data_IF_989307497227
#
_entry.id   IF_989307497227
#
_cell.length_a   1.000
_cell.length_b   1.000
_cell.length_c   1.000
_cell.angle_alpha   90.00
_cell.angle_beta   90.00
_cell.angle_gamma   90.00
#
_symmetry.space_group_name_H-M   'P 1'
#
loop_
_entity.id
_entity.type
_entity.pdbx_description
1 polymer ?
#
# COMPACT_ATOMS: atom_id res chain seq x y z
N UNK A 1 -67.34 36.23 16.53
CA UNK A 1 -66.55 35.87 15.82
C UNK A 1 -65.18 35.91 16.06
N UNK A 2 -64.52 34.98 16.96
CA UNK A 2 -63.08 35.44 17.35
C UNK A 2 -61.99 34.65 16.47
N UNK A 3 -61.14 35.30 15.61
CA UNK A 3 -59.84 34.95 14.65
C UNK A 3 -58.99 33.48 15.69
N UNK A 4 -58.92 32.60 15.23
CA UNK A 4 -58.22 31.56 15.64
C UNK A 4 -56.76 32.00 15.66
N UNK A 5 -56.17 32.37 16.72
CA UNK A 5 -54.80 32.56 16.58
C UNK A 5 -53.52 31.38 16.09
N UNK A 6 -53.06 31.30 14.65
CA UNK A 6 -52.56 29.88 14.52
C UNK A 6 -51.15 30.53 14.99
N UNK A 7 -50.68 29.04 16.29
CA UNK A 7 -49.69 28.98 17.09
C UNK A 7 -48.47 28.49 15.35
N UNK A 8 -47.54 29.35 15.65
CA UNK A 8 -46.47 29.19 14.30
C UNK A 8 -45.74 27.65 15.26
N UNK A 9 -45.48 27.05 13.69
CA UNK A 9 -45.19 25.53 14.18
C UNK A 9 -43.42 25.54 14.58
N UNK A 10 -42.94 24.79 15.73
CA UNK A 10 -41.50 24.88 15.77
C UNK A 10 -40.90 24.49 14.32
N UNK A 11 -39.36 25.41 13.87
CA UNK A 11 -38.49 25.09 12.63
C UNK A 11 -38.57 23.06 13.01
N UNK A 12 -38.29 22.91 11.64
CA UNK A 12 -37.91 21.29 11.55
C UNK A 12 -36.49 21.28 12.05
N UNK A 13 -36.20 20.31 12.90
CA UNK A 13 -34.78 20.11 13.27
C UNK A 13 -33.67 20.27 11.91
N UNK A 14 -32.68 20.99 12.06
CA UNK A 14 -31.70 20.92 11.37
C UNK A 14 -31.32 19.22 10.75
N UNK A 15 -30.57 19.07 9.56
CA UNK A 15 -30.44 18.04 9.13
C UNK A 15 -29.27 17.27 9.94
N UNK A 16 -29.37 16.20 10.67
CA UNK A 16 -28.08 15.65 11.12
C UNK A 16 -27.10 15.80 10.46
N UNK A 17 -25.92 17.04 10.72
CA UNK A 17 -24.35 17.12 10.33
C UNK A 17 -24.15 15.22 9.99
N UNK A 18 -23.99 15.78 9.12
CA UNK A 18 -23.50 14.03 8.35
C UNK A 18 -21.61 14.66 8.49
N UNK A 19 -21.42 14.49 9.76
CA UNK A 19 -19.65 14.46 9.60
C UNK A 19 -19.63 13.59 8.58
N UNK A 20 -17.92 14.17 7.92
CA UNK A 20 -17.45 13.35 6.63
C UNK A 20 -16.75 12.67 8.04
N UNK A 21 -16.49 11.37 7.06
CA UNK A 21 -15.77 10.31 7.87
C UNK A 21 -14.13 11.06 7.72
N UNK A 22 -13.50 11.28 9.22
CA UNK A 22 -12.41 12.39 9.28
C UNK A 22 -11.44 11.14 9.26
N UNK A 23 -11.12 10.74 7.76
CA UNK A 23 -9.72 10.04 7.29
C UNK A 23 -9.05 11.02 6.47
N UNK A 24 -8.02 11.35 7.38
CA UNK A 24 -6.93 12.25 6.95
C UNK A 24 -5.92 11.50 7.33
N UNK A 25 -5.17 10.80 7.18
CA UNK A 25 -3.25 10.22 7.81
C UNK A 25 -2.98 10.75 6.32
N UNK A 26 -1.74 11.70 6.71
CA UNK A 26 -0.10 11.96 7.08
C UNK A 26 -0.58 12.86 8.44
N UNK A 27 0.63 12.73 9.03
CA UNK A 27 1.25 13.78 10.19
C UNK A 27 1.81 13.38 10.79
N UNK A 28 3.23 12.48 10.25
CA UNK A 28 3.13 12.50 9.17
C UNK A 28 3.15 10.95 8.69
N UNK A 29 3.11 10.11 9.52
CA UNK A 29 1.65 9.07 9.96
C UNK A 29 1.57 8.92 11.49
N UNK A 30 1.95 9.97 11.93
CA UNK A 30 1.59 10.21 13.47
C UNK A 30 1.95 10.19 14.62
N UNK A 31 3.07 10.56 15.21
CA UNK A 31 4.22 10.89 15.78
C UNK A 31 5.14 9.92 16.63
N UNK A 32 6.06 9.21 16.97
CA UNK A 32 7.19 8.99 18.06
C UNK A 32 8.36 9.04 17.12
N UNK A 33 8.88 8.94 17.32
CA UNK A 33 10.66 8.86 16.64
C UNK A 33 10.48 7.59 16.26
N UNK A 34 10.98 7.56 14.71
CA UNK A 34 11.53 6.21 13.44
C UNK A 34 11.94 5.62 14.41
N UNK A 35 12.01 5.17 15.41
CA UNK A 35 12.83 3.67 16.16
C UNK A 35 11.99 2.96 16.66
N UNK A 36 11.30 2.35 15.52
CA UNK A 36 11.03 0.80 15.15
C UNK A 36 10.30 0.01 16.28
N UNK A 37 9.53 0.91 16.71
CA UNK A 37 8.29 0.01 17.53
C UNK A 37 7.33 0.13 16.90
N UNK A 38 6.49 -1.12 17.38
CA UNK A 38 4.77 -1.53 16.63
C UNK A 38 4.04 -0.51 17.92
N UNK A 39 3.14 0.18 16.70
CA UNK A 39 2.21 1.08 17.77
C UNK A 39 0.98 0.94 17.58
N UNK A 40 0.21 1.04 18.59
CA UNK A 40 -1.23 0.90 18.22
C UNK A 40 -2.04 2.48 18.23
N UNK A 41 -2.74 2.99 16.84
CA UNK A 41 -3.39 3.86 17.41
C UNK A 41 -4.68 3.61 16.76
N UNK A 42 -5.87 4.38 16.72
CA UNK A 42 -7.05 4.85 17.02
C UNK A 42 -7.72 6.05 15.85
N UNK A 43 -8.32 4.98 15.02
CA UNK A 43 -9.33 5.98 14.20
C UNK A 43 -10.42 6.06 15.05
N UNK A 44 -11.23 7.31 14.72
CA UNK A 44 -12.23 7.91 15.22
C UNK A 44 -13.57 7.50 14.58
N UNK A 45 -13.72 7.36 13.06
CA UNK A 45 -14.92 6.70 12.78
C UNK A 45 -14.02 6.04 11.90
N UNK A 46 -15.14 4.95 11.39
CA UNK A 46 -15.65 3.89 12.41
C UNK A 46 -14.63 3.69 13.68
N UNK A 47 -14.86 3.91 14.84
CA UNK A 47 -13.83 3.67 16.11
C UNK A 47 -13.03 2.81 15.71
N UNK A 48 -11.53 2.16 15.56
CA UNK A 48 -10.85 1.37 15.95
C UNK A 48 -9.92 1.35 15.91
N UNK A 49 -9.05 0.28 16.49
CA UNK A 49 -7.80 0.13 16.94
C UNK A 49 -6.87 -0.51 15.76
N UNK A 50 -6.03 0.47 15.32
CA UNK A 50 -5.01 -0.12 14.40
C UNK A 50 -4.09 -0.44 15.25
N UNK A 51 -3.14 -1.81 14.80
CA UNK A 51 -2.00 -1.99 15.20
C UNK A 51 -0.94 -1.56 13.75
N UNK A 52 0.28 -0.83 14.26
CA UNK A 52 1.26 -0.05 12.94
C UNK A 52 2.33 -1.43 13.57
N UNK A 53 2.94 -1.82 12.22
CA UNK A 53 4.42 -3.13 12.01
C UNK A 53 5.18 -2.55 11.70
N UNK A 54 6.23 -1.97 12.00
CA UNK A 54 6.77 -1.36 10.99
C UNK A 54 8.27 -2.47 11.37
N UNK A 55 8.77 -3.37 10.16
CA UNK A 55 9.64 -4.45 9.76
C UNK A 55 9.68 -3.76 8.50
N UNK A 56 10.92 -4.80 8.38
CA UNK A 56 11.61 -4.41 6.81
C UNK A 56 11.07 -5.52 5.88
N UNK A 57 10.35 -5.81 4.58
CA UNK A 57 9.96 -6.36 3.99
C UNK A 57 11.11 -7.51 3.83
N UNK A 58 10.98 -8.85 3.89
CA UNK A 58 11.95 -9.51 2.92
C UNK A 58 11.57 -10.16 1.74
N UNK A 59 12.36 -10.86 1.14
CA UNK A 59 11.96 -11.30 -0.29
C UNK A 59 11.41 -12.45 -0.04
N UNK A 60 11.03 -12.80 1.05
CA UNK A 60 10.00 -14.07 1.47
C UNK A 60 8.66 -13.54 1.78
N UNK A 61 8.57 -12.47 1.77
CA UNK A 61 7.20 -11.51 1.98
C UNK A 61 7.12 -10.96 0.43
N UNK A 62 7.71 -10.90 -0.33
CA UNK A 62 7.57 -10.60 -1.75
C UNK A 62 6.91 -11.62 -2.65
N UNK A 63 7.59 -12.50 -2.43
CA UNK A 63 7.64 -14.29 -3.20
C UNK A 63 6.06 -14.66 -2.71
N UNK A 64 5.96 -14.39 -1.29
CA UNK A 64 4.43 -14.70 -1.08
C UNK A 64 2.63 -14.09 -1.68
N UNK A 65 3.53 -12.57 -2.30
CA UNK A 65 2.34 -12.26 -2.80
C UNK A 65 2.67 -11.77 -4.43
N UNK A 66 3.60 -12.36 -4.79
CA UNK A 66 4.00 -12.16 -6.36
C UNK A 66 3.15 -12.36 -7.46
N UNK A 67 2.19 -13.28 -6.91
CA UNK A 67 1.15 -13.65 -7.57
C UNK A 67 0.14 -12.82 -7.85
N UNK A 68 -0.11 -11.99 -7.25
CA UNK A 68 -0.94 -11.10 -7.46
C UNK A 68 -0.35 -9.93 -7.86
N UNK A 69 1.05 -9.21 -7.96
CA UNK A 69 1.12 -8.47 -9.08
C UNK A 69 1.20 -9.09 -10.42
N UNK A 70 1.59 -10.09 -10.86
CA UNK A 70 2.21 -11.13 -12.11
C UNK A 70 -0.02 -11.13 -12.47
N UNK A 71 -0.27 -11.53 -11.78
CA UNK A 71 -2.19 -11.94 -12.43
C UNK A 71 -3.39 -10.97 -11.40
N UNK A 72 -3.13 -10.77 -11.11
CA UNK A 72 -4.03 -9.53 -10.10
C UNK A 72 -4.47 -8.19 -10.36
N UNK A 73 -5.69 -7.70 -10.94
CA UNK A 73 -5.75 -6.14 -11.37
C UNK A 73 -5.58 -5.68 -9.66
N UNK A 74 -5.69 -4.27 -9.97
CA UNK A 74 -6.00 -3.59 -8.84
C UNK A 74 -7.19 -3.54 -8.35
N UNK A 75 -8.11 -3.34 -7.37
CA UNK A 75 -8.75 -3.03 -6.74
C UNK A 75 -10.22 -4.10 -6.91
N UNK A 76 -9.28 -5.13 -7.09
CA UNK A 76 -10.01 -6.69 -7.19
C UNK A 76 -9.30 -7.01 -6.16
N UNK A 77 -10.48 -8.30 -5.69
CA UNK A 77 -10.55 -9.04 -4.51
C UNK A 77 -10.43 -10.42 -5.14
N UNK A 78 -9.52 -11.30 -4.46
CA UNK A 78 -8.93 -12.66 -5.27
C UNK A 78 -8.77 -13.59 -3.58
N UNK A 79 -9.06 -15.09 -4.24
CA UNK A 79 -8.07 -15.97 -3.15
C UNK A 79 -6.86 -16.24 -3.55
N UNK A 80 -5.97 -16.50 -2.44
CA UNK A 80 -4.53 -16.76 -3.26
C UNK A 80 -4.61 -18.67 -3.53
N UNK A 81 -4.09 -18.41 -5.13
CA UNK A 81 -4.12 -19.44 -5.89
C UNK A 81 -3.62 -21.13 -5.51
N UNK A 82 -3.89 -22.27 -5.55
CA UNK A 82 -2.95 -23.27 -5.26
C UNK A 82 -1.63 -23.22 -5.33
N UNK A 83 -0.65 -24.49 -5.24
CA UNK A 83 0.59 -24.32 -6.10
C UNK A 83 0.37 -25.00 -7.21
N UNK A 84 -0.09 -25.78 -7.31
CA UNK A 84 -0.95 -26.55 -8.27
C UNK A 84 -1.25 -25.38 -9.83
N UNK A 85 -1.86 -24.65 -9.40
CA UNK A 85 -2.33 -23.62 -10.31
C UNK A 85 -1.13 -22.05 -10.81
N UNK A 86 -0.49 -22.39 -9.49
CA UNK A 86 0.64 -21.25 -9.77
C UNK A 86 1.73 -21.74 -10.73
N UNK A 87 1.63 -23.17 -10.66
CA UNK A 87 3.15 -23.92 -11.49
C UNK A 87 2.30 -24.26 -13.10
N UNK A 88 1.35 -24.10 -12.93
CA UNK A 88 0.27 -24.35 -13.94
C UNK A 88 0.56 -22.76 -15.26
N UNK A 89 0.13 -21.93 -14.45
CA UNK A 89 0.83 -20.25 -15.39
C UNK A 89 1.82 -20.28 -15.80
N UNK A 90 2.58 -20.54 -14.68
CA UNK A 90 4.37 -20.28 -15.05
C UNK A 90 4.70 -21.54 -16.51
N UNK A 91 4.17 -22.51 -16.44
CA UNK A 91 4.38 -23.35 -17.64
C UNK A 91 3.56 -22.51 -18.69
N UNK A 92 2.36 -22.46 -18.82
CA UNK A 92 1.87 -21.49 -19.72
C UNK A 92 2.58 -19.91 -20.34
N UNK A 93 3.12 -19.50 -19.50
CA UNK A 93 3.80 -18.24 -19.91
C UNK A 93 5.28 -18.70 -20.34
N UNK A 94 5.64 -19.44 -19.84
CA UNK A 94 6.97 -20.35 -21.02
C UNK A 94 6.69 -20.81 -22.31
N UNK A 95 5.50 -21.08 -22.24
CA UNK A 95 4.86 -21.59 -23.54
C UNK A 95 4.63 -20.37 -24.65
N UNK A 96 4.76 -19.25 -24.69
CA UNK A 96 4.05 -17.89 -24.32
C UNK A 96 2.54 -18.05 -25.15
N UNK A 97 1.95 -18.63 -23.82
CA UNK A 97 0.82 -18.60 -23.54
C UNK A 97 0.42 -17.65 -22.98
N UNK A 98 -0.67 -16.54 -22.69
CA UNK A 98 -1.51 -15.91 -21.73
C UNK A 98 -1.83 -16.95 -21.17
N UNK A 99 -1.46 -16.50 -19.49
CA UNK A 99 -2.09 -17.04 -18.54
C UNK A 99 -3.45 -16.97 -18.35
N UNK A 100 -4.29 -17.63 -17.52
CA UNK A 100 -5.85 -17.55 -17.13
C UNK A 100 -5.68 -16.62 -16.18
N UNK A 101 -6.50 -15.86 -16.15
CA UNK A 101 -6.62 -14.81 -15.19
C UNK A 101 -7.59 -15.03 -14.10
N UNK A 102 -6.89 -14.73 -12.76
CA UNK A 102 -7.48 -15.16 -11.31
C UNK A 102 -9.17 -14.41 -11.22
N UNK A 103 -10.05 -15.44 -11.18
CA UNK A 103 -11.08 -15.49 -10.73
C UNK A 103 -11.20 -14.04 -9.51
N UNK A 104 -11.58 -13.17 -10.01
CA UNK A 104 -11.85 -12.44 -8.80
C UNK A 104 -13.18 -12.70 -8.12
N UNK A 105 -13.38 -12.24 -6.73
CA UNK A 105 -14.30 -12.08 -6.01
C UNK A 105 -15.44 -11.45 -6.24
N UNK A 106 -16.39 -11.83 -6.32
CA UNK A 106 -17.70 -10.91 -6.61
C UNK A 106 -18.80 -10.24 -5.30
N UNK A 107 -18.63 -11.20 -4.49
CA UNK A 107 -19.60 -11.06 -3.43
C UNK A 107 -18.34 -10.97 -2.06
N UNK A 108 -17.48 -9.63 -2.40
CA UNK A 108 -16.81 -9.09 -0.36
C UNK A 108 -17.79 -8.75 0.37
N UNK A 109 -17.58 -9.46 1.34
CA UNK A 109 -18.21 -9.11 2.69
C UNK A 109 -17.16 -9.61 3.78
N UNK A 110 -16.36 -8.55 4.07
CA UNK A 110 -14.91 -8.87 4.92
C UNK A 110 -15.79 -9.08 6.08
N UNK A 111 -15.24 -9.54 6.83
CA UNK A 111 -15.38 -10.09 8.50
C UNK A 111 -14.28 -9.16 8.96
N UNK A 112 -15.30 -8.07 10.00
CA UNK A 112 -13.86 -7.41 10.75
C UNK A 112 -14.34 -7.78 12.38
N UNK A 113 -13.95 -8.82 12.37
CA UNK A 113 -13.42 -9.50 14.22
C UNK A 113 -12.01 -9.27 14.80
N UNK A 114 -10.97 -8.84 13.96
CA UNK A 114 -9.47 -9.07 14.40
C UNK A 114 -9.21 -7.74 14.25
N UNK A 115 -8.03 -7.30 15.52
CA UNK A 115 -7.72 -6.10 15.44
C UNK A 115 -6.63 -5.70 13.89
N UNK A 116 -7.05 -4.53 13.22
CA UNK A 116 -6.18 -4.59 11.36
C UNK A 116 -5.27 -4.31 11.91
N UNK A 117 -4.23 -4.85 11.02
CA UNK A 117 -2.62 -4.52 11.18
C UNK A 117 -2.42 -3.86 9.82
N UNK A 118 -1.85 -2.59 10.28
CA UNK A 118 -0.59 -1.73 9.42
C UNK A 118 0.46 -1.66 9.24
N UNK A 119 1.04 -2.63 8.12
CA UNK A 119 2.35 -2.83 7.72
C UNK A 119 3.06 -1.83 6.88
N UNK A 120 3.79 -1.08 7.82
CA UNK A 120 4.08 0.18 7.23
C UNK A 120 5.87 -0.40 6.82
N UNK A 121 6.19 -0.66 5.32
CA UNK A 121 7.17 -1.11 5.10
C UNK A 121 7.98 0.21 4.36
N UNK A 122 9.39 -0.06 4.14
CA UNK A 122 10.22 1.01 3.70
C UNK A 122 9.55 1.70 2.22
N UNK A 123 8.93 1.04 1.18
CA UNK A 123 7.99 1.42 0.50
C UNK A 123 7.27 2.88 0.60
N UNK A 124 6.48 2.59 1.86
CA UNK A 124 5.47 3.23 2.61
C UNK A 124 6.30 4.30 3.64
N UNK A 125 7.19 4.16 3.87
CA UNK A 125 7.97 5.06 5.08
C UNK A 125 9.30 6.06 4.64
N UNK A 126 9.94 5.54 3.38
CA UNK A 126 11.34 6.22 3.31
C UNK A 126 10.68 7.41 2.07
N UNK A 127 11.55 8.64 2.88
CA UNK A 127 11.16 9.58 2.26
C UNK A 127 11.88 9.88 0.59
N UNK A 128 11.33 10.98 -0.57
CA UNK A 128 12.39 10.80 -1.23
C UNK A 128 13.39 11.83 -1.35
N UNK A 129 13.92 12.53 -0.27
CA UNK A 129 14.86 13.46 0.86
C UNK A 129 15.70 12.44 1.54
N UNK A 130 15.75 11.32 1.12
CA UNK A 130 16.56 10.10 2.08
C UNK A 130 17.85 10.74 2.41
N UNK A 131 18.61 10.87 3.54
CA UNK A 131 19.91 11.09 3.95
C UNK A 131 20.84 10.29 2.95
N UNK A 132 21.99 10.86 2.36
CA UNK A 132 22.97 10.27 1.70
C UNK A 132 24.43 10.35 2.21
N UNK A 133 24.94 9.02 2.88
CA UNK A 133 26.10 9.44 3.77
C UNK A 133 27.14 9.31 2.91
N UNK A 134 27.38 8.03 2.37
CA UNK A 134 28.46 7.45 1.21
C UNK A 134 28.14 8.49 -0.21
N UNK A 135 29.08 9.40 -0.10
CA UNK A 135 29.41 10.60 -0.95
C UNK A 135 30.57 10.43 -2.04
N UNK A 136 30.74 9.38 -2.94
CA UNK A 136 31.70 9.48 -3.60
C UNK A 136 32.58 10.25 -4.43
N UNK A 137 31.53 11.39 -4.58
CA UNK A 137 32.54 12.76 -5.25
C UNK A 137 33.02 13.33 -4.47
N UNK A 138 33.78 14.06 -4.88
CA UNK A 138 34.78 15.12 -3.85
C UNK A 138 34.17 16.67 -3.95
N UNK A 139 32.55 16.28 -3.12
CA UNK A 139 31.17 17.63 -3.25
C UNK A 139 32.19 18.59 -1.84
N UNK A 140 32.92 19.40 -2.36
CA UNK A 140 33.85 20.21 -1.41
C UNK A 140 32.60 21.19 -0.52
N UNK A 141 32.36 20.66 0.61
CA UNK A 141 31.18 21.39 1.18
C UNK A 141 30.56 20.11 2.09
N UNK A 142 31.36 19.08 2.08
CA UNK A 142 30.73 18.12 3.25
C UNK A 142 31.33 18.25 4.54
N UNK A 143 31.20 20.13 4.91
CA UNK A 143 31.59 19.69 6.22
C UNK A 143 30.82 19.96 7.51
N UNK A 144 29.21 19.65 6.92
CA UNK A 144 28.26 19.44 8.00
C UNK A 144 28.39 18.08 8.93
N UNK A 145 28.80 18.69 9.99
CA UNK A 145 29.36 17.43 11.06
C UNK A 145 27.78 16.38 10.95
N UNK A 146 27.41 16.41 10.44
CA UNK A 146 26.38 14.96 10.31
C UNK A 146 26.53 14.36 9.08
N UNK A 147 27.72 14.28 8.51
CA UNK A 147 28.33 13.12 7.60
C UNK A 147 27.37 12.85 6.34
N UNK A 148 26.45 14.01 5.79
CA UNK A 148 25.61 13.80 4.80
C UNK A 148 26.07 14.76 3.56
N UNK A 149 25.99 14.44 2.38
CA UNK A 149 25.99 14.99 1.32
C UNK A 149 24.75 15.96 1.00
N UNK A 150 24.36 16.79 1.21
CA UNK A 150 23.32 17.45 1.20
C UNK A 150 22.86 17.78 -0.87
N UNK A 151 23.96 17.71 -1.53
CA UNK A 151 24.70 17.87 -3.08
C UNK A 151 23.55 16.62 -3.29
N UNK A 152 24.18 15.47 -3.16
CA UNK A 152 23.61 14.28 -3.46
C UNK A 152 22.72 13.86 -3.25
N UNK A 153 21.95 14.28 -2.08
CA UNK A 153 20.65 14.31 -1.91
C UNK A 153 19.21 14.72 -2.49
N UNK A 154 19.86 15.54 -2.44
CA UNK A 154 18.83 17.18 -3.76
C UNK A 154 18.89 16.30 -4.88
N UNK A 155 20.11 16.07 -5.84
CA UNK A 155 20.30 15.84 -7.03
C UNK A 155 19.17 14.02 -7.18
N UNK A 156 19.71 13.05 -6.24
CA UNK A 156 18.58 11.76 -5.84
C UNK A 156 17.20 12.05 -5.87
N UNK A 157 16.45 12.51 -4.73
CA UNK A 157 15.31 13.59 -4.88
C UNK A 157 14.79 14.40 -5.41
N UNK A 158 15.71 14.77 -6.62
CA UNK A 158 15.38 15.46 -7.97
C UNK A 158 15.10 14.34 -9.35
N UNK A 159 16.18 13.15 -9.07
CA UNK A 159 15.94 12.71 -10.00
C UNK A 159 14.83 11.40 -10.04
N UNK A 160 14.02 11.32 -8.49
CA UNK A 160 12.77 10.41 -7.95
C UNK A 160 11.37 11.24 -8.29
N UNK A 161 11.87 12.96 -7.82
CA UNK A 161 10.57 13.48 -8.24
C UNK A 161 10.26 13.40 -9.79
N UNK A 162 11.68 13.77 -10.67
CA UNK A 162 11.04 13.07 -12.12
C UNK A 162 11.19 12.22 -12.93
N UNK A 163 10.59 10.87 -12.09
CA UNK A 163 10.69 9.23 -12.25
C UNK A 163 8.75 9.23 -11.86
N UNK A 164 8.53 8.34 -12.70
CA UNK A 164 7.08 8.07 -12.50
C UNK A 164 7.12 6.53 -11.83
N UNK A 165 6.71 6.66 -10.65
CA UNK A 165 6.70 5.63 -9.45
C UNK A 165 5.31 4.80 -9.10
N UNK A 166 5.10 3.66 -9.66
CA UNK A 166 4.26 3.05 -9.29
C UNK A 166 4.15 2.23 -7.53
N UNK A 167 3.59 2.81 -7.06
CA UNK A 167 3.26 2.31 -5.71
C UNK A 167 2.36 1.07 -5.05
N UNK A 168 2.77 -0.09 -5.17
CA UNK A 168 1.48 -1.46 -4.78
C UNK A 168 1.81 -1.45 -3.51
N UNK A 169 0.20 -1.80 -2.60
CA UNK A 169 -0.55 -1.71 -1.17
C UNK A 169 -0.83 -3.48 -1.61
N UNK A 170 -0.50 -3.96 -0.70
CA UNK A 170 -1.42 -5.30 -0.62
C UNK A 170 -2.15 -5.38 0.58
N UNK A 171 -3.49 -5.87 0.47
CA UNK A 171 -4.62 -6.03 1.74
C UNK A 171 -4.66 -7.76 1.77
N UNK A 172 -5.18 -7.61 2.80
CA UNK A 172 -5.87 -8.62 3.08
C UNK A 172 -7.10 -8.87 4.25
N UNK A 173 -8.12 -9.25 4.20
CA UNK A 173 -9.18 -9.62 4.85
C UNK A 173 -9.51 -11.57 4.89
N UNK A 174 -10.85 -11.24 5.47
CA UNK A 174 -11.58 -12.69 5.93
C UNK A 174 -12.88 -12.70 4.91
N UNK A 175 -13.15 -13.49 4.26
CA UNK A 175 -14.60 -13.55 3.56
C UNK A 175 -15.21 -14.11 4.22
N UNK A 176 -16.45 -13.41 5.14
CA UNK A 176 -17.51 -13.79 5.92
C UNK A 176 -18.09 -14.85 4.75
N UNK A 177 -18.70 -16.08 5.62
CA UNK A 177 -19.79 -16.47 5.08
C UNK A 177 -21.25 -16.00 5.46
N UNK A 178 -22.06 -16.68 4.32
CA UNK A 178 -23.42 -16.60 5.22
C UNK A 178 -23.71 -17.04 6.52
N UNK A 179 -24.60 -16.16 7.57
CA UNK A 179 -24.90 -16.30 8.95
C UNK A 179 -24.91 -17.80 9.17
N UNK A 180 -24.49 -18.82 10.30
CA UNK A 180 -24.80 -20.25 10.51
C UNK A 180 -23.84 -21.09 9.83
N UNK A 181 -22.86 -20.21 9.34
CA UNK A 181 -21.81 -21.57 8.60
C UNK A 181 -20.72 -21.35 9.70
N UNK A 182 -20.25 -22.60 9.98
CA UNK A 182 -19.12 -22.86 11.48
C UNK A 182 -17.61 -22.49 10.85
N UNK A 183 -17.43 -22.45 9.51
CA UNK A 183 -16.03 -22.48 8.48
C UNK A 183 -15.16 -21.45 9.01
N UNK A 184 -13.95 -21.30 9.25
CA UNK A 184 -13.20 -19.95 9.32
C UNK A 184 -13.24 -19.47 8.21
N UNK A 185 -13.45 -17.97 7.75
CA UNK A 185 -13.51 -17.52 6.70
C UNK A 185 -12.28 -17.64 6.15
N UNK A 186 -12.31 -17.86 5.15
CA UNK A 186 -11.47 -17.89 3.61
C UNK A 186 -10.93 -16.63 3.17
N UNK A 187 -9.42 -16.34 3.74
CA UNK A 187 -8.45 -15.28 3.47
C UNK A 187 -8.18 -14.68 2.20
N UNK A 188 -8.82 -13.50 1.74
CA UNK A 188 -8.89 -12.92 0.20
C UNK A 188 -7.54 -11.99 0.22
N UNK A 189 -6.99 -11.60 -0.84
CA UNK A 189 -5.86 -10.29 -0.87
C UNK A 189 -6.29 -9.29 -2.05
N UNK A 190 -6.08 -8.27 -1.57
CA UNK A 190 -6.61 -7.29 -2.94
C UNK A 190 -5.36 -6.40 -3.23
N UNK A 191 -4.87 -5.62 -4.40
CA UNK A 191 -4.08 -4.68 -4.66
C UNK A 191 -4.02 -3.38 -5.08
N UNK A 192 -4.10 -2.59 -4.38
CA UNK A 192 -4.00 -1.45 -5.21
C UNK A 192 -2.88 -0.50 -5.88
N UNK A 193 -2.99 -0.07 -6.67
CA UNK A 193 -1.42 0.68 -6.96
C UNK A 193 -1.99 2.64 -6.89
N UNK A 194 -0.91 3.49 -6.93
CA UNK A 194 -1.35 4.26 -6.67
C UNK A 194 -0.12 5.18 -7.35
N UNK A 195 0.21 6.09 -7.75
CA UNK A 195 1.18 7.13 -8.32
C UNK A 195 1.90 7.88 -7.86
N UNK A 196 1.32 7.53 -6.13
CA UNK A 196 2.40 8.04 -5.39
C UNK A 196 2.36 7.45 -3.81
N UNK A 197 4.00 7.69 -3.26
CA UNK A 197 3.44 7.46 -1.66
C UNK A 197 2.09 7.63 -1.21
N UNK A 198 1.68 8.84 -0.68
CA UNK A 198 0.94 9.55 0.25
C UNK A 198 -0.65 8.87 -0.28
N UNK A 199 -0.73 8.74 -1.87
CA UNK A 199 -1.88 8.06 -2.09
C UNK A 199 -2.20 6.24 -1.53
N UNK A 200 -0.47 6.22 -1.72
CA UNK A 200 -0.61 4.74 -1.14
C UNK A 200 -0.92 4.35 0.11
N UNK A 201 -0.33 5.41 0.64
CA UNK A 201 -0.39 5.13 2.34
C UNK A 201 -2.14 5.51 2.67
N UNK A 202 -2.57 6.82 1.94
CA UNK A 202 -3.92 7.02 2.27
C UNK A 202 -5.10 5.94 2.05
N UNK A 203 -5.13 4.84 0.79
CA UNK A 203 -5.51 3.50 0.59
C UNK A 203 -5.10 2.58 1.96
N UNK A 204 -4.10 2.47 2.03
CA UNK A 204 -3.63 1.48 2.93
C UNK A 204 -4.55 1.73 4.38
N UNK A 205 -4.46 2.81 5.05
CA UNK A 205 -5.34 3.23 5.75
C UNK A 205 -6.77 3.31 5.75
N UNK A 206 -7.11 3.87 4.40
CA UNK A 206 -8.67 3.72 4.39
C UNK A 206 -8.93 2.11 4.71
N UNK A 207 -8.67 1.47 4.14
CA UNK A 207 -8.79 0.22 3.81
C UNK A 207 -8.58 -0.80 5.26
N UNK A 208 -7.15 -0.53 5.95
CA UNK A 208 -7.14 -0.72 7.51
C UNK A 208 -8.74 -0.34 8.42
N UNK A 209 -9.24 1.17 7.87
CA UNK A 209 -9.89 1.42 8.82
C UNK A 209 -11.17 1.00 8.53
N UNK A 210 -11.58 0.05 7.72
CA UNK A 210 -12.22 -0.55 7.56
C UNK A 210 -12.61 -2.03 7.40
N UNK A 211 -11.18 -2.52 8.30
CA UNK A 211 -11.09 -3.86 8.71
C UNK A 211 -9.98 -4.79 7.99
N UNK A 212 -9.32 -4.40 6.90
CA UNK A 212 -8.33 -4.84 6.40
C UNK A 212 -7.29 -4.82 7.01
N UNK A 213 -5.98 -6.03 6.54
CA UNK A 213 -4.77 -5.71 7.15
C UNK A 213 -4.32 -5.59 5.94
N UNK A 214 -3.24 -4.31 6.24
CA UNK A 214 -1.88 -3.98 4.99
C UNK A 214 -0.96 -4.67 5.60
N UNK A 215 -0.76 -5.80 4.07
CA UNK A 215 0.41 -6.94 4.65
C UNK A 215 1.46 -7.04 4.17
N UNK A 216 1.84 -6.20 2.64
CA UNK A 216 2.79 -5.78 2.10
C UNK A 216 2.58 -4.55 0.86
N UNK A 217 3.79 -3.96 0.82
CA UNK A 217 3.63 -2.52 0.03
C UNK A 217 4.85 -2.83 -0.50
N UNK A 218 5.08 -2.47 -2.32
CA UNK A 218 6.71 -2.39 -2.61
C UNK A 218 6.22 -1.05 -3.76
N UNK A 219 7.27 -0.69 -4.88
CA UNK A 219 7.42 0.16 -5.19
C UNK A 219 8.29 -0.03 -6.68
N UNK A 220 7.22 0.14 -7.56
CA UNK A 220 7.93 -0.12 -8.86
C UNK A 220 8.31 1.44 -9.62
N UNK A 221 8.92 1.33 -11.15
CA UNK A 221 9.35 2.13 -12.22
C UNK A 221 8.44 2.11 -12.97
N UNK A 222 7.42 3.18 -13.10
CA UNK A 222 6.13 2.90 -14.49
C UNK A 222 6.77 2.31 -15.29
N UNK A 223 6.37 1.26 -16.12
CA UNK A 223 7.12 0.52 -16.78
C UNK A 223 8.01 -0.15 -17.51
N UNK A 224 8.46 -0.71 -16.05
CA UNK A 224 9.19 -1.63 -15.20
C UNK A 224 8.36 -3.11 -14.59
N UNK A 225 7.09 -2.60 -14.46
CA UNK A 225 6.02 -4.08 -13.79
C UNK A 225 6.29 -4.81 -14.79
N UNK A 226 5.54 -5.71 -13.63
CA UNK A 226 4.96 -7.20 -14.52
C UNK A 226 4.04 -7.21 -15.52
N UNK A 227 3.24 -6.13 -15.87
CA UNK A 227 2.50 -5.88 -16.76
C UNK A 227 3.29 -5.36 -18.39
N UNK A 228 4.07 -4.72 -18.38
CA UNK A 228 5.14 -4.36 -19.13
C UNK A 228 6.14 -4.96 -19.16
N UNK A 229 6.86 -6.07 -18.60
CA UNK A 229 8.20 -7.00 -18.44
C UNK A 229 7.58 -8.29 -18.00
N UNK A 230 8.34 -8.93 -18.71
CA UNK A 230 8.80 -10.71 -18.34
C UNK A 230 10.16 -10.80 -18.11
N UNK A 231 10.19 -10.95 -16.70
CA UNK A 231 11.97 -10.97 -16.68
C UNK A 231 12.55 -11.37 -15.10
N UNK A 232 13.12 -11.59 -14.69
CA UNK A 232 14.26 -11.64 -13.22
C UNK A 232 13.47 -10.40 -12.20
N UNK A 233 13.19 -11.00 -11.03
CA UNK A 233 12.83 -9.83 -10.26
C UNK A 233 14.13 -9.31 -9.63
N UNK A 234 14.92 -8.39 -9.41
CA UNK A 234 15.55 -8.00 -8.47
C UNK A 234 14.73 -6.91 -7.78
N UNK A 235 15.39 -6.99 -6.03
CA UNK A 235 15.07 -6.43 -5.01
C UNK A 235 15.92 -4.88 -5.20
N UNK A 236 15.67 -4.00 -5.39
CA UNK A 236 16.50 -2.77 -4.83
C UNK A 236 16.68 -2.49 -3.51
N UNK A 237 17.81 -2.37 -2.88
CA UNK A 237 18.02 -1.48 -1.54
C UNK A 237 17.47 -0.11 -1.07
N UNK A 238 17.97 0.88 -2.17
CA UNK A 238 17.49 1.86 -1.68
C UNK A 238 16.34 2.72 -3.42
N UNK A 239 15.71 3.73 -2.40
CA UNK A 239 14.47 4.08 -3.19
C UNK A 239 14.93 4.78 -4.37
N UNK A 240 16.20 5.67 -4.40
CA UNK A 240 16.53 6.19 -5.94
C UNK A 240 17.28 5.58 -6.56
N UNK A 241 18.06 4.51 -6.49
CA UNK A 241 18.00 3.74 -7.73
C UNK A 241 16.71 3.02 -8.55
N UNK A 242 15.78 3.56 -8.61
CA UNK A 242 14.67 3.19 -9.00
C UNK A 242 14.71 4.61 -10.09
N UNK A 243 15.30 5.68 -9.86
CA UNK A 243 15.78 6.33 -10.69
C UNK A 243 16.70 6.25 -11.96
N UNK A 244 17.53 5.83 -11.19
CA UNK A 244 18.57 5.12 -12.07
C UNK A 244 18.23 4.49 -13.25
N UNK A 245 18.83 4.28 -14.52
CA UNK A 245 18.45 3.28 -15.67
C UNK A 245 18.96 1.87 -15.26
N UNK A 246 17.82 1.03 -16.10
CA UNK A 246 18.59 0.38 -15.85
C UNK A 246 19.34 -0.41 -16.64
N UNK A 247 20.56 -1.53 -15.68
CA UNK A 247 21.77 -2.17 -16.89
C UNK A 247 21.28 -3.18 -17.58
N UNK A 248 20.44 -3.63 -17.64
CA UNK A 248 19.27 -4.62 -18.62
C UNK A 248 17.44 -4.63 -18.28
N UNK A 249 16.97 -4.21 -18.99
CA UNK A 249 15.89 -3.93 -19.50
C UNK A 249 14.60 -4.72 -19.49
N UNK A 250 15.15 -5.93 -19.15
CA UNK A 250 14.61 -7.01 -19.05
C UNK A 250 13.98 -7.66 -17.47
N UNK A 251 14.91 -6.72 -16.45
CA UNK A 251 14.74 -6.75 -15.07
C UNK A 251 13.76 -6.45 -14.82
N UNK A 252 13.30 -6.84 -14.38
CA UNK A 252 11.92 -6.08 -12.91
C UNK A 252 12.41 -5.34 -11.94
N UNK A 253 12.65 -4.40 -11.48
CA UNK A 253 13.35 -3.51 -10.55
C UNK A 253 11.88 -3.34 -9.33
N UNK A 254 12.56 -3.74 -8.02
CA UNK A 254 11.05 -3.34 -7.27
C UNK A 254 12.08 -3.07 -5.69
N UNK A 255 11.85 -2.03 -5.01
CA UNK A 255 11.73 -1.58 -3.82
C UNK A 255 10.41 -1.78 -2.78
N UNK A 256 11.18 -2.80 -1.61
CA UNK A 256 10.50 -2.75 -0.36
C UNK A 256 11.11 -3.00 1.17
#
# INVERSE_FOLDING_TARGET
>A
MSPQQLIPLPPPPPPPVQNAPDIVVPGRYLSGPFHGKDTIFEIRYPRRHILRQVHAAQAADFEEYKWLFQYGDSDKWYFKPTKSQRHHWARQELSGRKADEIPAVEEVMPITFEQPILWASAALTTPPDDDIYDCGEDHSGCDDFSGRCQTCTDEKSEALESTDLEYCVVMSALQGHAPGCPHPGRKMYMMARCGSREAAATQAFHYASLGSHVVFSCVFRLGESFEDRIGPVARVEELWNLAEEAENDEVIRVFY
#
